data_IF_587736708954
#
_entry.id   IF_587736708954
#
_cell.length_a   1.000
_cell.length_b   1.000
_cell.length_c   1.000
_cell.angle_alpha   90.00
_cell.angle_beta   90.00
_cell.angle_gamma   90.00
#
_symmetry.space_group_name_H-M   'P 1'
#
loop_
_entity.id
_entity.type
_entity.pdbx_description
1 polymer ?
#
# COMPACT_ATOMS: atom_id res chain seq x y z
N UNK A 1 21.30 -9.23 27.28
CA UNK A 1 19.53 -8.47 26.77
C UNK A 1 19.42 -9.22 25.13
N UNK A 2 18.20 -10.00 24.94
CA UNK A 2 17.88 -10.47 24.12
C UNK A 2 16.66 -9.98 23.57
N UNK A 3 16.54 -9.26 21.90
CA UNK A 3 16.06 -8.25 21.58
C UNK A 3 14.82 -9.45 21.00
N UNK A 4 13.33 -9.04 20.61
CA UNK A 4 12.49 -9.67 19.93
C UNK A 4 11.53 -8.04 19.40
N UNK A 5 11.10 -8.03 18.26
CA UNK A 5 10.89 -6.93 18.08
C UNK A 5 10.57 -5.63 18.28
N UNK A 6 9.81 -4.87 19.25
CA UNK A 6 9.97 -3.77 19.77
C UNK A 6 10.20 -3.93 21.59
N UNK A 7 10.49 -5.25 21.86
CA UNK A 7 10.69 -5.60 23.49
C UNK A 7 12.24 -6.51 23.03
N UNK A 8 12.66 -6.30 24.78
CA UNK A 8 13.81 -6.25 24.82
C UNK A 8 13.38 -7.42 26.70
N UNK A 9 14.52 -8.52 27.06
CA UNK A 9 14.21 -8.66 28.06
C UNK A 9 15.92 -8.67 28.51
N UNK A 10 15.96 -8.09 29.89
CA UNK A 10 16.65 -7.68 30.90
C UNK A 10 16.93 -8.52 31.69
N UNK A 11 18.01 -8.96 32.19
CA UNK A 11 18.38 -10.16 32.96
C UNK A 11 18.98 -9.27 34.68
N UNK A 12 18.56 -9.08 35.77
CA UNK A 12 18.67 -8.50 36.45
C UNK A 12 19.07 -9.49 38.07
N UNK A 13 18.99 -10.35 37.76
CA UNK A 13 20.28 -11.39 38.69
C UNK A 13 19.27 -12.05 39.74
N UNK A 14 17.93 -11.51 40.56
CA UNK A 14 16.90 -11.81 40.82
C UNK A 14 16.01 -12.41 39.77
N UNK A 15 15.92 -12.02 38.75
CA UNK A 15 14.81 -12.43 37.75
C UNK A 15 15.38 -11.57 36.59
N UNK A 16 14.49 -11.68 35.57
CA UNK A 16 14.09 -10.70 34.13
C UNK A 16 12.95 -9.72 34.42
N UNK A 17 13.38 -9.01 33.14
CA UNK A 17 12.06 -7.98 33.30
C UNK A 17 12.43 -8.03 31.42
N UNK A 18 10.96 -7.32 31.13
CA UNK A 18 10.44 -7.40 30.02
C UNK A 18 10.41 -5.78 29.64
N UNK A 19 11.32 -4.92 28.83
CA UNK A 19 11.28 -3.27 28.65
C UNK A 19 11.02 -3.33 26.90
N UNK A 20 10.03 -2.03 26.49
CA UNK A 20 10.32 -1.39 25.36
C UNK A 20 11.64 -0.97 25.04
N UNK A 21 12.26 -1.60 24.07
CA UNK A 21 13.36 -1.15 23.25
C UNK A 21 13.69 0.29 22.87
N UNK A 22 12.98 0.78 22.44
CA UNK A 22 12.46 2.43 22.47
C UNK A 22 12.10 3.15 23.35
N UNK A 23 11.42 3.26 24.14
CA UNK A 23 11.36 4.02 25.09
C UNK A 23 12.26 3.38 26.35
N UNK A 24 12.72 2.58 26.95
CA UNK A 24 13.21 1.96 27.59
C UNK A 24 12.01 1.36 29.08
N UNK A 25 11.11 1.92 28.65
CA UNK A 25 10.02 1.96 29.66
C UNK A 25 9.86 0.05 29.76
N UNK A 26 9.77 -0.04 31.35
CA UNK A 26 9.52 -1.63 31.94
C UNK A 26 8.15 -2.28 32.27
N UNK A 27 7.58 -3.02 31.08
CA UNK A 27 6.98 -3.74 31.63
C UNK A 27 6.08 -4.76 32.11
N UNK A 28 7.13 -5.79 32.68
CA UNK A 28 7.01 -6.62 33.62
C UNK A 28 8.28 -6.79 33.95
N UNK A 29 8.70 -7.31 35.43
CA UNK A 29 9.62 -7.23 36.20
C UNK A 29 9.67 -8.51 36.76
N UNK A 30 10.01 -9.19 37.57
CA UNK A 30 10.17 -10.46 38.55
C UNK A 30 10.02 -11.44 38.09
N UNK A 31 10.14 -11.38 36.13
CA UNK A 31 10.01 -13.15 36.27
C UNK A 31 10.96 -14.42 36.07
N UNK A 32 10.43 -15.33 36.79
CA UNK A 32 11.83 -16.21 37.49
C UNK A 32 12.28 -16.97 35.93
N UNK A 33 11.68 -17.16 34.95
CA UNK A 33 12.05 -17.78 33.75
C UNK A 33 12.37 -16.59 32.48
N UNK A 34 13.60 -16.78 31.63
CA UNK A 34 13.49 -16.28 30.63
C UNK A 34 12.60 -16.50 29.54
N UNK A 35 12.33 -18.35 29.53
CA UNK A 35 11.38 -18.30 28.41
C UNK A 35 9.78 -18.30 28.87
N UNK A 36 9.80 -17.67 30.06
CA UNK A 36 8.03 -16.83 30.29
C UNK A 36 8.32 -15.51 29.92
N UNK A 37 9.61 -14.99 30.21
CA UNK A 37 9.20 -13.61 28.93
C UNK A 37 9.49 -13.71 27.44
N UNK A 38 9.40 -14.53 27.25
CA UNK A 38 9.53 -14.97 25.53
C UNK A 38 8.35 -15.19 24.74
N UNK A 39 7.12 -15.91 26.15
CA UNK A 39 6.07 -16.06 26.26
C UNK A 39 5.12 -15.29 25.46
N UNK A 40 5.58 -14.13 27.20
CA UNK A 40 4.96 -12.77 27.18
C UNK A 40 5.06 -12.12 26.03
N UNK A 41 6.07 -12.16 25.77
CA UNK A 41 6.41 -11.19 24.28
C UNK A 41 5.90 -11.70 23.17
N UNK A 42 5.27 -12.81 23.03
CA UNK A 42 4.93 -13.62 22.03
C UNK A 42 3.86 -13.21 22.04
N UNK A 43 2.61 -13.48 23.20
CA UNK A 43 1.37 -13.22 23.98
C UNK A 43 1.45 -11.43 23.19
N UNK A 44 2.32 -10.84 23.65
CA UNK A 44 2.14 -9.02 23.20
C UNK A 44 2.13 -9.00 21.93
N UNK A 45 2.85 -9.76 21.08
CA UNK A 45 2.94 -9.69 19.57
C UNK A 45 1.70 -10.30 18.84
N UNK A 46 1.20 -11.24 19.31
CA UNK A 46 0.18 -11.65 18.86
C UNK A 46 -1.10 -11.54 19.45
N UNK A 47 -1.46 -10.59 20.51
CA UNK A 47 -2.46 -9.45 20.64
C UNK A 47 -2.61 -7.97 20.18
N UNK A 48 -1.96 -7.81 19.39
CA UNK A 48 -2.14 -6.64 18.35
C UNK A 48 -3.48 -7.28 18.01
N UNK A 49 -4.26 -6.10 17.55
CA UNK A 49 -5.29 -6.31 16.63
C UNK A 49 -4.76 -5.71 15.58
N UNK A 50 -5.20 -6.44 14.33
CA UNK A 50 -4.87 -6.24 13.04
C UNK A 50 -5.00 -4.55 13.09
N UNK A 51 -4.26 -3.80 12.40
CA UNK A 51 -4.22 -2.53 12.44
C UNK A 51 -6.17 -2.20 11.58
N UNK A 52 -6.73 -1.59 12.19
CA UNK A 52 -8.14 -1.21 11.40
C UNK A 52 -8.11 -0.89 10.24
N UNK A 53 -9.05 -1.63 9.28
CA UNK A 53 -8.88 -1.54 7.44
C UNK A 53 -8.58 -0.10 7.49
N UNK A 54 -7.99 0.23 6.58
CA UNK A 54 -7.80 1.44 6.27
C UNK A 54 -9.15 1.91 6.06
N UNK A 55 -9.45 3.41 6.40
CA UNK A 55 -10.53 3.78 6.78
C UNK A 55 -11.52 3.70 5.06
N UNK A 56 -12.48 3.23 4.30
CA UNK A 56 -12.95 3.42 2.96
C UNK A 56 -12.41 5.17 2.30
N UNK A 57 -11.62 4.87 1.47
CA UNK A 57 -11.42 5.96 0.66
C UNK A 57 -12.67 6.68 0.37
N UNK A 58 -12.27 8.20 0.88
CA UNK A 58 -13.41 8.74 0.88
C UNK A 58 -14.27 9.63 -0.29
N UNK A 59 -15.35 8.70 -0.57
CA UNK A 59 -15.86 8.85 -2.22
C UNK A 59 -15.08 9.49 -2.77
N UNK A 60 -13.82 8.62 -3.86
CA UNK A 60 -13.15 9.11 -4.65
C UNK A 60 -13.70 8.77 -5.89
N UNK A 61 -14.83 7.80 -5.93
CA UNK A 61 -15.59 7.67 -6.99
C UNK A 61 -16.21 8.39 -8.19
N UNK A 62 -16.77 9.30 -7.11
CA UNK A 62 -17.40 10.54 -7.96
C UNK A 62 -16.26 11.65 -8.63
N UNK A 63 -15.03 11.46 -8.20
CA UNK A 63 -14.13 12.44 -8.91
C UNK A 63 -13.35 11.17 -9.88
N UNK A 64 -13.25 10.00 -10.07
CA UNK A 64 -12.64 9.45 -10.94
C UNK A 64 -13.90 9.39 -11.93
N UNK A 65 -15.08 9.18 -11.61
CA UNK A 65 -15.99 9.53 -12.70
C UNK A 65 -16.31 10.79 -13.76
N UNK A 66 -15.87 11.41 -12.78
CA UNK A 66 -16.38 12.80 -13.36
C UNK A 66 -15.11 13.15 -14.28
N UNK A 67 -13.38 12.55 -13.92
CA UNK A 67 -12.44 12.68 -14.98
C UNK A 67 -12.66 11.72 -15.84
N UNK A 68 -13.54 10.44 -15.69
CA UNK A 68 -13.53 9.35 -16.78
C UNK A 68 -15.12 9.61 -17.85
N UNK A 69 -15.85 10.43 -17.37
CA UNK A 69 -17.22 11.11 -17.97
C UNK A 69 -16.92 11.29 -19.26
N UNK A 70 -16.08 11.98 -20.11
CA UNK A 70 -15.87 11.99 -21.47
C UNK A 70 -15.31 10.61 -22.27
N UNK A 71 -14.82 9.85 -21.47
CA UNK A 71 -14.31 8.57 -22.22
C UNK A 71 -14.62 7.66 -22.51
N UNK A 72 -14.61 6.85 -23.29
CA UNK A 72 -14.90 5.67 -24.03
C UNK A 72 -15.14 4.37 -22.60
N UNK A 73 -16.08 3.59 -22.65
CA UNK A 73 -16.42 2.61 -21.44
C UNK A 73 -14.99 1.76 -21.43
N UNK A 74 -14.29 1.55 -22.41
CA UNK A 74 -13.36 0.65 -22.42
C UNK A 74 -12.35 1.07 -21.73
N UNK A 75 -12.14 2.72 -22.20
CA UNK A 75 -10.53 3.08 -21.12
C UNK A 75 -11.12 3.35 -19.60
N UNK A 76 -12.45 3.72 -19.40
CA UNK A 76 -12.74 3.80 -18.09
C UNK A 76 -12.78 2.35 -17.49
N UNK A 77 -13.16 1.22 -18.39
CA UNK A 77 -12.88 0.22 -17.22
C UNK A 77 -11.48 -0.25 -17.08
N UNK A 78 -10.56 0.14 -18.08
CA UNK A 78 -8.95 -0.06 -17.63
C UNK A 78 -8.53 0.83 -16.65
N UNK A 79 -8.64 1.83 -16.54
CA UNK A 79 -8.43 2.79 -16.11
C UNK A 79 -8.78 2.35 -14.72
N UNK A 80 -10.33 2.46 -13.87
CA UNK A 80 -10.53 1.98 -12.79
C UNK A 80 -10.40 0.54 -12.51
N UNK A 81 -9.57 -0.37 -13.40
CA UNK A 81 -8.83 -1.91 -12.96
C UNK A 81 -7.37 -1.63 -12.77
N UNK A 82 -7.17 -0.28 -13.33
CA UNK A 82 -5.42 -0.75 -13.14
C UNK A 82 -5.30 0.70 -12.29
N UNK A 83 -5.38 1.72 -12.45
CA UNK A 83 -5.22 2.75 -11.75
C UNK A 83 -6.58 3.35 -10.78
N UNK A 84 -7.11 3.24 -10.27
CA UNK A 84 -8.44 3.39 -9.70
C UNK A 84 -8.20 5.57 -9.20
N UNK A 85 -6.74 5.57 -8.62
CA UNK A 85 -5.82 6.65 -7.87
C UNK A 85 -5.91 7.79 -9.27
N UNK A 86 -6.36 7.40 -10.64
CA UNK A 86 -6.17 8.48 -11.46
C UNK A 86 -6.83 9.63 -11.48
N UNK A 87 -6.70 10.84 -11.52
CA UNK A 87 -7.35 12.03 -11.15
C UNK A 87 -7.05 13.13 -12.31
N UNK A 88 -5.82 13.03 -13.54
CA UNK A 88 -6.27 13.59 -14.45
C UNK A 88 -5.62 12.90 -15.94
N UNK A 89 -6.60 12.10 -16.88
CA UNK A 89 -6.05 12.06 -18.01
C UNK A 89 -5.60 13.10 -19.17
N UNK A 90 -4.17 12.50 -19.68
CA UNK A 90 -4.36 13.65 -20.79
C UNK A 90 -4.04 12.14 -21.80
N UNK A 91 -5.23 12.81 -22.96
CA UNK A 91 -5.03 12.22 -24.52
C UNK A 91 -4.10 12.81 -24.77
N UNK A 92 -2.74 11.79 -25.76
CA UNK A 92 -1.95 11.99 -26.49
C UNK A 92 -2.14 11.19 -27.83
N UNK A 93 -1.87 11.68 -28.80
CA UNK A 93 -1.83 11.35 -30.56
C UNK A 93 -0.12 11.57 -30.81
N UNK A 94 -0.36 10.71 -31.71
CA UNK A 94 1.37 10.88 -32.51
C UNK A 94 1.07 11.56 -34.23
N UNK A 95 2.08 11.59 -34.58
CA UNK A 95 1.90 12.42 -36.53
C UNK A 95 0.92 10.86 -37.56
N UNK A 96 0.90 9.45 -36.86
CA UNK A 96 0.73 8.54 -37.14
C UNK A 96 -0.75 7.57 -36.87
N UNK A 97 -1.60 8.80 -36.17
CA UNK A 97 -2.84 8.39 -35.46
C UNK A 97 -2.80 7.92 -34.40
N UNK A 98 -1.76 7.26 -33.77
CA UNK A 98 -1.58 6.74 -32.60
C UNK A 98 -2.28 6.76 -31.17
N UNK A 99 -3.79 6.82 -30.91
CA UNK A 99 -3.99 7.53 -29.84
C UNK A 99 -3.42 6.73 -28.36
N UNK A 100 -2.92 7.45 -27.26
CA UNK A 100 -3.15 7.39 -25.87
C UNK A 100 -3.38 8.17 -24.94
N UNK A 101 -3.89 7.38 -23.79
CA UNK A 101 -4.41 8.10 -22.65
C UNK A 101 -3.39 8.07 -20.88
N UNK A 102 -2.53 8.99 -21.09
CA UNK A 102 -2.16 8.90 -19.75
C UNK A 102 -2.40 9.41 -18.51
N UNK A 103 -2.70 8.76 -17.54
CA UNK A 103 -3.39 8.98 -16.01
C UNK A 103 -2.44 9.04 -15.18
N UNK A 104 -2.47 9.97 -14.33
CA UNK A 104 -2.06 10.87 -13.47
C UNK A 104 -2.72 10.65 -12.11
N UNK A 105 -1.77 11.13 -10.85
CA UNK A 105 -2.14 11.30 -9.73
C UNK A 105 -2.13 12.49 -9.16
N UNK A 106 -2.48 12.68 -8.22
CA UNK A 106 -2.71 14.30 -7.61
C UNK A 106 -1.80 14.90 -7.74
N UNK A 107 -0.44 13.97 -7.50
CA UNK A 107 0.95 14.42 -7.54
C UNK A 107 1.53 15.14 -9.13
N UNK A 108 0.73 14.59 -9.69
CA UNK A 108 1.12 14.42 -11.25
C UNK A 108 2.03 13.44 -11.33
N UNK A 109 2.44 12.18 -10.72
CA UNK A 109 3.08 11.21 -11.11
C UNK A 109 2.45 10.44 -12.51
N UNK A 110 2.91 9.84 -13.15
CA UNK A 110 2.44 8.44 -13.94
C UNK A 110 2.25 7.49 -13.57
N UNK A 111 1.22 7.08 -13.73
CA UNK A 111 0.42 5.58 -12.88
C UNK A 111 1.00 4.73 -14.47
N UNK A 112 0.52 5.36 -15.31
CA UNK A 112 -0.06 4.56 -16.61
C UNK A 112 -0.37 5.43 -18.02
N UNK A 113 -0.56 4.09 -18.59
CA UNK A 113 -1.09 4.80 -20.10
C UNK A 113 -2.15 3.66 -20.47
N UNK A 114 -3.28 3.68 -21.16
CA UNK A 114 -4.12 3.06 -21.97
C UNK A 114 -3.86 3.51 -23.23
N UNK A 115 -3.61 2.11 -23.94
CA UNK A 115 -2.68 2.20 -25.45
C UNK A 115 -4.03 1.38 -26.31
N UNK A 116 -3.23 1.33 -27.62
CA UNK A 116 -4.28 0.38 -28.53
C UNK A 116 -5.45 0.98 -28.88
N UNK A 117 -6.09 0.58 -30.36
CA UNK A 117 -6.89 0.49 -30.82
C UNK A 117 -8.56 -0.13 -29.96
N UNK A 118 -9.50 0.42 -30.61
CA UNK A 118 -10.85 -0.09 -29.85
C UNK A 118 -11.02 -1.32 -29.33
N UNK A 119 -10.59 -2.11 -30.21
CA UNK A 119 -10.88 -3.88 -29.58
C UNK A 119 -9.60 -4.94 -29.13
N UNK A 120 -8.60 -3.62 -28.54
CA UNK A 120 -7.19 -3.92 -28.50
C UNK A 120 -6.48 -3.22 -27.28
N UNK A 121 -7.44 -2.54 -26.28
CA UNK A 121 -7.55 -1.60 -25.71
C UNK A 121 -6.26 -2.65 -24.62
N UNK A 122 -5.10 -2.00 -24.21
CA UNK A 122 -4.51 -2.31 -22.78
C UNK A 122 -3.70 -1.19 -22.03
N UNK A 123 -3.57 -1.36 -21.04
CA UNK A 123 -3.03 -0.44 -19.64
C UNK A 123 -1.73 -1.10 -19.85
N UNK A 124 -0.46 -0.27 -19.86
CA UNK A 124 0.08 -0.43 -19.64
C UNK A 124 1.35 0.63 -18.87
N UNK A 125 1.93 -0.21 -17.62
CA UNK A 125 2.79 0.94 -16.56
C UNK A 125 3.72 1.57 -17.09
N UNK A 126 3.99 2.97 -16.13
CA UNK A 126 5.43 3.65 -16.51
C UNK A 126 6.61 3.45 -16.50
N UNK A 127 7.08 2.50 -16.08
CA UNK A 127 8.32 1.52 -15.76
C UNK A 127 8.72 1.24 -17.03
N UNK A 128 10.79 0.42 -16.82
CA UNK A 128 11.40 0.10 -17.10
C UNK A 128 11.22 -1.06 -18.25
N UNK A 129 10.09 -1.87 -17.47
CA UNK A 129 9.55 -3.06 -17.80
C UNK A 129 7.87 -3.28 -17.90
N UNK A 130 7.85 -2.70 -19.49
CA UNK A 130 6.64 -2.28 -19.85
C UNK A 130 5.57 -3.23 -20.50
N UNK A 131 5.00 -4.39 -19.07
CA UNK A 131 3.93 -5.35 -18.82
C UNK A 131 2.68 -5.04 -19.84
N UNK A 132 2.43 -5.41 -20.18
CA UNK A 132 1.06 -5.28 -20.71
C UNK A 132 -0.13 -5.81 -20.55
N UNK A 133 -1.25 -5.79 -20.14
CA UNK A 133 -2.62 -5.71 -19.56
C UNK A 133 -3.57 -5.50 -20.13
N UNK A 134 -4.53 -6.59 -21.02
CA UNK A 134 -5.80 -6.57 -21.63
C UNK A 134 -6.38 -6.24 -21.17
#
# INVERSE_FOLDING_TARGET
MTVKGPYGVINHGDGYAIVIVQTGECIARNISSFLDCVKTIDHLLGTMPPPPPPPPPPNDDKELDRVLQDYKPDIQRLIRKYAPETRRVKKNSNFLGYTWYKCYDDSGKVLGRVRGSSDDRYWQYGGLDSQKHY
#
